data_IF_364438941906
#
_entry.id   IF_364438941906
#
_cell.length_a   1.000
_cell.length_b   1.000
_cell.length_c   1.000
_cell.angle_alpha   90.00
_cell.angle_beta   90.00
_cell.angle_gamma   90.00
#
_symmetry.space_group_name_H-M   'P 1'
#
loop_
_entity.id
_entity.type
_entity.pdbx_description
1 polymer ?
#
# COMPACT_ATOMS: atom_id res chain seq x y z
N UNK A 1 0.89 -1.31 17.16
CA UNK A 1 -0.10 -1.45 16.24
C UNK A 1 0.34 -1.45 14.87
N UNK A 2 -0.85 -1.47 14.00
CA UNK A 2 -0.35 -1.31 12.54
C UNK A 2 -0.64 0.27 12.22
N UNK A 3 0.22 1.04 11.64
CA UNK A 3 -0.27 2.14 11.16
C UNK A 3 -1.09 2.71 10.28
N UNK A 4 -1.90 1.87 9.52
CA UNK A 4 -2.98 1.85 9.02
C UNK A 4 -4.06 0.75 8.76
N UNK A 5 -5.36 1.01 8.35
CA UNK A 5 -6.93 0.65 8.35
C UNK A 5 -7.13 0.44 7.54
N UNK A 6 -7.99 -0.82 7.49
CA UNK A 6 -9.31 -0.98 6.26
C UNK A 6 -9.70 0.01 5.87
N UNK A 7 -9.81 0.87 4.54
CA UNK A 7 -10.25 1.72 3.87
C UNK A 7 -9.12 2.49 3.78
N UNK A 8 -7.95 2.72 4.26
CA UNK A 8 -7.41 3.79 4.12
C UNK A 8 -6.35 3.98 2.85
N UNK A 9 -6.57 4.59 2.14
CA UNK A 9 -6.03 4.85 0.78
C UNK A 9 -4.45 4.88 0.77
N UNK A 10 -3.42 4.30 0.00
CA UNK A 10 -2.34 4.13 0.23
C UNK A 10 -1.56 3.97 -0.92
N UNK A 11 0.00 4.61 -1.15
CA UNK A 11 0.37 4.51 -2.42
C UNK A 11 2.13 4.09 -1.86
N UNK A 12 2.54 2.94 -3.16
CA UNK A 12 4.12 2.79 -2.81
C UNK A 12 5.14 4.00 -2.62
N UNK A 13 5.82 4.05 -1.76
CA UNK A 13 6.61 4.97 -1.52
C UNK A 13 7.88 4.67 -2.71
N UNK A 14 8.54 6.00 -3.55
CA UNK A 14 9.22 6.12 -4.43
C UNK A 14 10.10 6.87 -4.89
N UNK A 15 10.85 6.98 -5.19
CA UNK A 15 11.36 8.21 -6.19
C UNK A 15 11.30 9.29 -7.22
N UNK A 16 10.35 8.88 -8.01
CA UNK A 16 9.13 8.79 -8.64
C UNK A 16 7.78 9.67 -8.35
N UNK A 17 7.37 10.17 -9.30
CA UNK A 17 5.82 10.72 -9.35
C UNK A 17 4.99 9.98 -9.81
N UNK A 18 5.35 8.33 -10.08
CA UNK A 18 4.76 7.48 -10.63
C UNK A 18 4.80 6.12 -9.54
N UNK A 19 3.32 5.93 -9.46
CA UNK A 19 3.52 4.28 -7.97
C UNK A 19 2.39 3.87 -8.12
N UNK A 20 2.16 2.64 -7.72
CA UNK A 20 0.67 2.21 -7.59
C UNK A 20 0.06 2.54 -6.35
N UNK A 21 -1.31 2.93 -6.34
CA UNK A 21 -2.13 3.35 -5.24
C UNK A 21 -3.30 2.23 -5.04
N UNK A 22 -3.91 1.78 -4.15
CA UNK A 22 -5.03 1.47 -3.56
C UNK A 22 -5.47 1.78 -1.94
N UNK A 23 -6.80 0.85 -1.87
CA UNK A 23 -7.19 0.53 -0.95
C UNK A 23 -6.75 -0.70 -0.09
N UNK A 24 -6.60 -0.41 1.08
CA UNK A 24 -6.57 -1.57 2.44
C UNK A 24 -7.74 -2.77 2.39
N UNK A 25 -7.35 -3.56 1.81
CA UNK A 25 -8.51 -4.58 1.96
C UNK A 25 -7.90 -5.93 3.22
N UNK A 26 -7.03 -5.42 3.54
CA UNK A 26 -6.70 -6.99 4.48
C UNK A 26 -4.86 -6.50 5.15
N UNK A 27 -5.08 -7.06 6.02
CA UNK A 27 -3.47 -6.86 7.27
C UNK A 27 -3.14 -8.04 7.64
N UNK A 28 -1.89 -8.60 7.97
CA UNK A 28 -1.48 -9.49 8.31
C UNK A 28 0.00 -9.38 8.96
N UNK A 29 0.35 -10.03 10.13
CA UNK A 29 1.72 -9.73 10.83
C UNK A 29 2.66 -10.61 10.66
N UNK A 30 3.49 -10.54 9.41
CA UNK A 30 4.31 -11.78 9.37
C UNK A 30 5.65 -11.13 9.23
N UNK A 31 6.70 -12.49 8.65
CA UNK A 31 7.94 -12.52 8.95
C UNK A 31 8.43 -11.90 7.75
N UNK A 32 9.18 -10.12 7.92
CA UNK A 32 9.66 -9.65 6.49
C UNK A 32 11.28 -10.13 6.26
N UNK A 33 11.42 -11.20 5.22
CA UNK A 33 12.79 -11.36 5.47
C UNK A 33 14.01 -10.56 5.03
N UNK A 34 13.46 -9.81 4.10
CA UNK A 34 14.42 -8.26 3.36
C UNK A 34 15.06 -7.46 5.05
N UNK A 35 14.70 -7.75 6.01
CA UNK A 35 14.87 -6.98 7.23
C UNK A 35 15.29 -7.55 8.75
N UNK A 36 14.94 -9.03 8.34
CA UNK A 36 14.90 -10.12 9.27
C UNK A 36 13.93 -10.53 10.59
N UNK A 37 12.82 -9.26 10.58
CA UNK A 37 12.05 -9.02 12.06
C UNK A 37 10.21 -9.17 11.36
N UNK A 38 10.01 -9.07 12.66
CA UNK A 38 7.74 -9.56 12.12
C UNK A 38 7.91 -7.98 11.96
N UNK A 39 6.79 -8.04 10.90
CA UNK A 39 6.25 -6.76 10.79
C UNK A 39 4.47 -7.01 10.21
N UNK A 40 3.97 -5.74 10.14
CA UNK A 40 3.08 -5.49 9.00
C UNK A 40 3.09 -5.35 8.05
N UNK A 41 2.16 -6.34 7.38
CA UNK A 41 1.71 -6.58 5.99
C UNK A 41 0.52 -5.85 5.38
N UNK A 42 0.42 -5.12 4.19
CA UNK A 42 -1.11 -5.07 4.06
C UNK A 42 -1.53 -5.66 2.81
N UNK A 43 -2.65 -5.87 2.51
CA UNK A 43 -3.14 -6.54 1.06
C UNK A 43 -3.91 -5.22 0.10
N UNK A 44 -3.29 -4.64 -0.68
CA UNK A 44 -3.78 -3.29 -1.04
C UNK A 44 -5.07 -3.97 -2.66
N UNK A 45 -6.32 -3.43 -2.34
CA UNK A 45 -7.15 -3.82 -3.77
C UNK A 45 -6.57 -2.35 -4.61
N UNK A 46 -6.05 -2.40 -5.80
CA UNK A 46 -5.30 -1.32 -6.71
C UNK A 46 -6.30 -0.33 -7.54
N UNK A 47 -6.49 0.77 -7.41
CA UNK A 47 -6.91 1.50 -7.97
C UNK A 47 -7.28 0.97 -9.77
N UNK A 48 -8.27 1.42 -10.31
CA UNK A 48 -8.33 1.06 -12.19
C UNK A 48 -7.53 2.07 -12.94
N UNK A 49 -7.19 3.10 -12.08
CA UNK A 49 -5.93 4.12 -12.94
C UNK A 49 -5.01 3.74 -12.26
N UNK A 50 -4.04 3.03 -11.28
CA UNK A 50 -2.91 2.70 -11.34
C UNK A 50 -2.26 2.31 -12.19
N UNK A 51 -1.05 1.91 -12.46
CA UNK A 51 -0.60 1.75 -13.23
C UNK A 51 -0.46 0.26 -13.74
N UNK A 52 -0.38 -0.36 -12.77
CA UNK A 52 -0.07 -1.89 -12.53
C UNK A 52 -2.11 -2.53 -12.63
N UNK A 53 -2.84 -1.60 -12.31
CA UNK A 53 -4.17 -2.78 -12.41
C UNK A 53 -4.67 -3.17 -13.38
N UNK A 54 -3.79 -3.20 -14.77
CA UNK A 54 -3.95 -3.97 -15.95
C UNK A 54 -3.98 -5.23 -15.84
N UNK A 55 -2.59 -5.71 -15.08
CA UNK A 55 -2.20 -6.86 -15.06
C UNK A 55 -2.60 -7.55 -13.49
N UNK A 56 -2.76 -6.88 -12.83
CA UNK A 56 -2.78 -7.14 -11.49
C UNK A 56 -4.03 -5.93 -10.31
N UNK A 57 -4.72 -6.89 -9.75
CA UNK A 57 -5.81 -6.48 -8.91
C UNK A 57 -5.87 -5.70 -7.43
N UNK A 58 -5.21 -6.86 -7.26
CA UNK A 58 -4.85 -6.59 -5.61
C UNK A 58 -3.27 -6.87 -5.50
N UNK A 59 -2.42 -6.31 -4.26
CA UNK A 59 -0.75 -6.69 -4.45
C UNK A 59 -0.76 -6.61 -2.53
N UNK A 60 0.51 -7.11 -2.34
CA UNK A 60 0.91 -6.66 -1.14
C UNK A 60 2.21 -5.91 -0.93
N UNK A 61 2.13 -5.32 0.35
CA UNK A 61 2.90 -4.03 0.71
C UNK A 61 3.65 -4.26 2.77
N UNK A 62 4.66 -4.16 2.60
CA UNK A 62 5.19 -4.03 3.93
C UNK A 62 4.80 -2.59 4.21
N UNK A 63 4.48 -2.51 5.75
CA UNK A 63 3.91 -1.07 6.34
C UNK A 63 5.30 -0.25 5.70
N UNK A 64 6.79 -0.17 6.07
CA UNK A 64 7.25 0.54 5.44
C UNK A 64 7.63 1.22 4.20
N UNK A 65 6.99 0.61 2.89
CA UNK A 65 6.89 0.59 1.27
C UNK A 65 6.25 1.54 1.17
N UNK A 66 4.93 1.83 2.40
CA UNK A 66 3.68 2.30 1.85
C UNK A 66 3.41 4.01 2.59
N UNK A 67 3.25 4.92 2.06
CA UNK A 67 2.59 6.04 2.78
C UNK A 67 1.35 6.30 2.12
N UNK A 68 0.57 7.29 3.06
CA UNK A 68 -0.83 7.96 2.84
C UNK A 68 -0.76 8.35 1.33
N UNK A 69 -2.12 8.05 0.44
CA UNK A 69 -2.19 8.94 -1.02
C UNK A 69 -3.12 10.35 -0.59
N UNK A 70 -2.10 11.26 -0.40
CA UNK A 70 -2.40 12.53 -0.59
C UNK A 70 -3.92 12.40 -1.33
N UNK A 71 -5.06 12.88 -0.41
CA UNK A 71 -5.91 13.24 -1.36
C UNK A 71 -5.65 14.91 -1.55
N UNK A 72 -5.68 15.45 -2.66
CA UNK A 72 -5.75 16.52 -2.74
C UNK A 72 -7.11 17.34 -2.31
N UNK A 73 -6.71 18.42 -1.16
CA UNK A 73 -7.89 19.50 -0.30
C UNK A 73 -8.24 19.79 -1.43
N UNK A 74 -9.25 19.56 -2.17
CA UNK A 74 -9.99 20.38 -3.10
C UNK A 74 -10.89 22.03 -2.55
N UNK A 75 -9.52 22.58 -2.30
CA UNK A 75 -10.06 23.84 -1.82
C UNK A 75 -11.22 24.81 -2.60
#
# INVERSE_FOLDING_TARGET
MPRFLYGDRLRWKTNTNTTDWGIIIGRFYSFAPHCCRWRWCYLIWLDPDSPSFTWVRADIAWEDDLEPLETELVL
#
